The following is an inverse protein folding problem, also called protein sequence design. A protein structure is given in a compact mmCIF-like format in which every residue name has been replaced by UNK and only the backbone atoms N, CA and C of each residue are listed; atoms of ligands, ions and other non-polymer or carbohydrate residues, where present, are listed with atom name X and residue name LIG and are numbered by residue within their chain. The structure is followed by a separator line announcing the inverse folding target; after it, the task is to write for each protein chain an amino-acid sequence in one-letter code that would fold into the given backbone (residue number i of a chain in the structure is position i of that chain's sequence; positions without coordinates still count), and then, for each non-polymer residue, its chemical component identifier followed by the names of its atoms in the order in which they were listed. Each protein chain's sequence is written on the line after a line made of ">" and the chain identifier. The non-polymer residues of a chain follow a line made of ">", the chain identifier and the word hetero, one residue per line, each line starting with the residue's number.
data_IF_537629725730
#
_entry.id   IF_537629725730
#
_cell.length_a   1.000
_cell.length_b   1.000
_cell.length_c   1.000
_cell.angle_alpha   90.00
_cell.angle_beta   90.00
_cell.angle_gamma   90.00
#
_symmetry.space_group_name_H-M   'P 1'
#
loop_
_entity.id
_entity.type
_entity.pdbx_description
1 polymer ?
#
# COMPACT_ATOMS: atom_id res chain seq x y z
N UNK A 1 -23.78 -33.37 -17.00
CA UNK A 1 -23.04 -32.85 -18.36
C UNK A 1 -21.80 -33.63 -18.08
N UNK A 2 -21.60 -34.97 -18.65
CA UNK A 2 -19.60 -35.35 -18.29
C UNK A 2 -18.98 -34.36 -18.86
N UNK A 3 -17.62 -34.49 -17.96
CA UNK A 3 -16.42 -33.54 -18.17
C UNK A 3 -15.65 -34.05 -19.04
N UNK A 4 -14.25 -33.84 -19.86
CA UNK A 4 -13.06 -34.72 -20.07
C UNK A 4 -12.19 -34.22 -18.81
N UNK A 5 -11.99 -35.17 -18.02
CA UNK A 5 -10.48 -35.09 -17.11
C UNK A 5 -9.43 -34.55 -17.44
N UNK A 6 -9.12 -35.04 -18.56
CA UNK A 6 -7.71 -34.52 -19.44
C UNK A 6 -7.72 -33.20 -20.04
N UNK A 7 -8.55 -32.80 -20.67
CA UNK A 7 -8.33 -31.85 -21.60
C UNK A 7 -7.94 -29.86 -20.96
N UNK A 8 -7.37 -30.39 -19.80
CA UNK A 8 -6.22 -29.11 -19.19
C UNK A 8 -5.37 -28.36 -19.57
N UNK A 9 -4.50 -29.43 -20.34
CA UNK A 9 -3.09 -28.99 -20.61
C UNK A 9 -3.05 -27.37 -21.66
N UNK A 10 -3.96 -27.11 -22.65
CA UNK A 10 -3.85 -26.03 -23.17
C UNK A 10 -4.19 -24.99 -22.38
N UNK A 11 -5.64 -24.94 -22.03
CA UNK A 11 -6.62 -24.12 -21.10
C UNK A 11 -5.22 -23.57 -20.18
N UNK A 12 -5.19 -24.59 -19.00
CA UNK A 12 -4.30 -24.23 -17.88
C UNK A 12 -3.13 -22.97 -18.37
N UNK A 13 -2.47 -23.23 -19.76
CA UNK A 13 -1.22 -22.37 -19.97
C UNK A 13 -2.45 -20.66 -19.79
N UNK A 14 -3.44 -20.30 -19.82
CA UNK A 14 -4.04 -19.07 -19.21
C UNK A 14 -3.79 -18.67 -17.54
N UNK A 15 -3.28 -17.87 -16.92
CA UNK A 15 -2.88 -18.01 -15.01
C UNK A 15 -4.50 -17.77 -14.81
N UNK A 16 -5.47 -18.65 -13.76
CA UNK A 16 -6.20 -18.21 -13.41
C UNK A 16 -7.89 -18.53 -14.42
N UNK A 17 -7.49 -19.33 -15.82
CA UNK A 17 -9.04 -19.45 -16.36
C UNK A 17 -8.86 -21.58 -16.26
N UNK A 18 -10.01 -21.53 -15.86
CA UNK A 18 -10.44 -23.05 -15.02
C UNK A 18 -11.63 -22.93 -15.56
N UNK A 19 -11.90 -23.98 -16.85
CA UNK A 19 -12.94 -24.08 -17.48
C UNK A 19 -12.97 -26.11 -17.71
N UNK A 20 -14.19 -26.21 -17.11
CA UNK A 20 -13.75 -28.20 -17.81
C UNK A 20 -14.36 -28.31 -19.25
N UNK A 21 -13.89 -28.82 -19.99
CA UNK A 21 -13.99 -29.47 -21.47
C UNK A 21 -14.81 -29.97 -21.33
N UNK A 22 -16.22 -30.17 -22.16
CA UNK A 22 -17.27 -31.14 -22.05
C UNK A 22 -16.51 -32.50 -22.82
N UNK A 23 -17.14 -33.66 -22.92
CA UNK A 23 -16.83 -34.44 -23.75
C UNK A 23 -17.36 -34.45 -24.54
N UNK A 24 -15.63 -35.13 -25.86
CA UNK A 24 -16.23 -34.48 -27.25
C UNK A 24 -15.56 -32.98 -27.35
N UNK A 25 -14.93 -32.64 -26.69
CA UNK A 25 -14.70 -31.09 -27.28
C UNK A 25 -15.24 -30.00 -27.38
N UNK A 26 -14.92 -29.16 -27.31
CA UNK A 26 -15.34 -27.69 -26.98
C UNK A 26 -16.27 -27.42 -28.36
N UNK A 27 -16.98 -27.18 -28.20
CA UNK A 27 -18.15 -26.59 -30.52
C UNK A 27 -18.20 -25.28 -29.78
N UNK A 28 -18.52 -24.48 -30.69
CA UNK A 28 -17.68 -22.97 -31.25
C UNK A 28 -18.81 -21.76 -30.10
N UNK A 29 -19.94 -22.38 -29.94
CA UNK A 29 -21.07 -21.77 -29.03
C UNK A 29 -20.16 -21.99 -27.14
N UNK A 30 -19.43 -22.99 -26.74
CA UNK A 30 -19.33 -23.20 -25.53
C UNK A 30 -17.75 -22.16 -25.87
N UNK A 31 -17.05 -22.23 -26.47
CA UNK A 31 -15.76 -21.60 -26.92
C UNK A 31 -16.28 -20.15 -26.19
N UNK A 32 -17.47 -19.31 -27.25
CA UNK A 32 -17.48 -18.25 -27.26
C UNK A 32 -18.18 -18.07 -26.06
N UNK A 33 -19.10 -18.24 -25.16
CA UNK A 33 -19.52 -18.23 -23.81
C UNK A 33 -18.23 -18.05 -23.11
N UNK A 34 -17.37 -18.95 -22.77
CA UNK A 34 -15.92 -18.83 -22.17
C UNK A 34 -15.16 -17.45 -22.36
N UNK A 35 -15.01 -17.28 -23.93
CA UNK A 35 -14.45 -16.04 -23.71
C UNK A 35 -15.33 -14.77 -23.34
N UNK A 36 -16.74 -15.09 -23.45
CA UNK A 36 -17.41 -13.53 -23.00
C UNK A 36 -17.09 -13.51 -21.65
N UNK A 37 -17.04 -14.64 -21.01
CA UNK A 37 -16.83 -14.85 -19.57
C UNK A 37 -15.67 -14.48 -18.93
N UNK A 38 -14.53 -14.56 -19.70
CA UNK A 38 -13.32 -14.49 -19.39
C UNK A 38 -12.92 -12.85 -19.39
N UNK A 39 -13.70 -12.24 -20.85
CA UNK A 39 -13.28 -10.68 -20.96
C UNK A 39 -14.57 -10.08 -20.05
N UNK A 40 -15.33 -10.41 -19.63
CA UNK A 40 -16.03 -9.68 -17.80
C UNK A 40 -15.11 -9.56 -16.95
N UNK A 41 -14.79 -10.87 -16.85
CA UNK A 41 -13.30 -11.25 -15.66
C UNK A 41 -12.27 -10.36 -15.75
N UNK A 42 -11.93 -10.30 -16.70
CA UNK A 42 -10.41 -9.46 -17.31
C UNK A 42 -11.39 -7.89 -16.77
N UNK A 43 -12.23 -7.73 -17.40
CA UNK A 43 -12.27 -6.06 -17.35
C UNK A 43 -12.73 -5.70 -15.69
N UNK A 44 -13.42 -6.79 -15.21
CA UNK A 44 -13.73 -6.47 -13.32
C UNK A 44 -12.63 -6.01 -12.95
N UNK A 45 -11.40 -7.16 -12.85
CA UNK A 45 -10.24 -7.13 -12.29
C UNK A 45 -9.79 -5.85 -12.84
N UNK A 46 -9.27 -5.37 -13.97
CA UNK A 46 -8.77 -4.59 -14.15
C UNK A 46 -9.14 -2.82 -13.62
N UNK A 47 -10.39 -3.00 -13.57
CA UNK A 47 -11.66 -1.81 -12.67
C UNK A 47 -10.75 -2.01 -11.15
N UNK A 48 -11.33 -3.28 -10.88
CA UNK A 48 -10.66 -2.90 -9.03
C UNK A 48 -9.30 -2.66 -9.12
N UNK A 49 -8.33 -3.48 -9.84
CA UNK A 49 -7.01 -2.78 -9.93
C UNK A 49 -6.76 -1.49 -9.82
N UNK A 50 -7.27 -0.62 -10.95
CA UNK A 50 -7.12 1.17 -10.84
C UNK A 50 -8.27 1.72 -9.87
N UNK A 51 -9.46 1.27 -9.36
CA UNK A 51 -9.46 1.39 -8.44
C UNK A 51 -9.15 1.86 -6.90
N UNK A 52 -8.56 0.35 -6.73
CA UNK A 52 -7.56 0.54 -5.51
C UNK A 52 -6.14 1.03 -5.70
N UNK A 53 -5.55 1.13 -7.04
CA UNK A 53 -4.59 1.61 -6.71
C UNK A 53 -4.53 3.43 -6.61
N UNK A 54 -5.50 3.95 -7.56
CA UNK A 54 -5.88 5.70 -7.50
C UNK A 54 -6.56 5.59 -5.60
N UNK A 55 -7.60 4.58 -4.79
CA UNK A 55 -7.64 4.90 -3.25
C UNK A 55 -6.89 5.29 -2.58
N UNK A 56 -5.74 4.24 -2.56
CA UNK A 56 -4.53 4.17 -1.79
C UNK A 56 -3.72 5.13 -2.05
N UNK A 57 -3.36 5.99 -3.60
CA UNK A 57 -2.62 6.72 -3.71
C UNK A 57 -3.11 7.89 -3.58
N UNK A 58 -4.64 8.39 -3.78
CA UNK A 58 -5.56 9.38 -3.18
C UNK A 58 -5.07 9.84 -1.65
N UNK A 59 -5.51 8.89 -1.19
CA UNK A 59 -4.90 8.76 0.56
C UNK A 59 -3.75 9.06 1.44
N UNK A 60 -2.75 8.21 0.63
CA UNK A 60 -1.29 8.53 0.91
C UNK A 60 -0.72 9.94 0.61
N UNK A 61 -1.53 11.01 -0.70
CA UNK A 61 -1.02 12.09 -0.93
C UNK A 61 -1.90 12.76 0.13
N UNK A 62 -3.27 12.88 0.16
CA UNK A 62 -3.95 13.40 0.95
C UNK A 62 -3.11 13.89 2.72
N UNK A 63 -3.05 12.33 2.92
CA UNK A 63 -1.93 12.02 4.60
C UNK A 63 -0.97 12.99 4.41
N UNK A 64 0.16 12.97 3.40
CA UNK A 64 1.23 13.55 3.03
C UNK A 64 0.94 15.22 2.87
N UNK A 65 -0.28 15.79 2.16
CA UNK A 65 -0.25 17.46 2.12
C UNK A 65 -0.83 17.89 3.69
N UNK A 66 -1.44 16.76 4.72
CA UNK A 66 -2.01 17.05 5.84
C UNK A 66 -0.82 17.01 6.79
N UNK A 67 0.65 16.41 6.53
CA UNK A 67 1.49 16.39 7.62
C UNK A 67 2.08 17.89 7.05
N UNK A 68 2.47 17.93 5.94
CA UNK A 68 3.06 19.28 5.51
C UNK A 68 2.34 20.64 5.63
N UNK A 69 1.30 20.62 5.85
CA UNK A 69 0.16 21.63 6.51
C UNK A 69 0.61 22.28 7.93
N UNK A 70 1.01 20.46 8.57
CA UNK A 70 0.42 20.40 10.16
C UNK A 70 2.16 20.92 10.45
N UNK A 71 3.03 20.66 9.49
CA UNK A 71 4.99 21.00 9.82
C UNK A 71 4.68 22.65 9.78
N UNK A 72 3.70 23.32 8.53
CA UNK A 72 3.91 24.67 8.43
C UNK A 72 3.14 25.51 9.50
N UNK A 73 2.25 25.27 10.39
CA UNK A 73 1.71 25.23 11.59
C UNK A 73 2.41 25.11 12.75
N UNK A 74 3.62 24.55 12.67
CA UNK A 74 4.32 24.38 13.75
C UNK A 74 3.74 23.16 14.57
N UNK A 75 3.02 22.12 13.95
CA UNK A 75 2.67 21.06 14.85
C UNK A 75 3.51 19.92 14.75
N UNK A 76 3.83 19.68 14.15
CA UNK A 76 5.13 18.65 13.46
C UNK A 76 6.40 19.62 13.33
N UNK A 77 7.60 18.64 13.54
CA UNK A 77 8.72 19.37 13.23
C UNK A 77 9.03 19.32 12.33
N UNK A 78 10.48 19.68 12.23
CA UNK A 78 10.91 19.43 10.65
C UNK A 78 11.98 18.89 10.74
N UNK A 79 12.11 17.84 11.76
CA UNK A 79 13.17 16.18 11.73
C UNK A 79 11.83 15.51 11.49
N UNK A 80 10.53 15.51 11.49
CA UNK A 80 9.25 14.77 11.35
C UNK A 80 9.46 13.52 9.82
N UNK A 81 9.37 12.33 10.32
CA UNK A 81 9.32 11.71 8.57
C UNK A 81 7.94 11.03 8.44
N UNK A 82 8.01 10.29 7.50
CA UNK A 82 7.15 9.41 6.96
C UNK A 82 8.02 8.42 6.89
N UNK A 83 7.05 6.85 7.08
CA UNK A 83 7.61 5.91 7.32
C UNK A 83 6.35 4.56 6.46
N UNK A 84 6.98 3.73 5.78
CA UNK A 84 6.15 2.93 5.04
C UNK A 84 5.49 1.72 6.20
N UNK A 85 4.41 1.14 6.13
CA UNK A 85 3.76 0.19 6.99
C UNK A 85 3.64 -0.85 6.02
N UNK A 86 3.77 -2.25 5.80
CA UNK A 86 3.40 -3.43 5.23
C UNK A 86 1.61 -4.16 6.03
N UNK A 87 1.41 -4.77 5.34
CA UNK A 87 0.37 -5.51 6.30
C UNK A 87 0.78 -6.57 6.24
N UNK A 88 1.11 -7.22 7.53
CA UNK A 88 1.39 -8.89 7.89
C UNK A 88 0.90 -9.53 7.83
N UNK A 89 0.17 -10.27 6.58
CA UNK A 89 -0.25 -11.11 6.52
C UNK A 89 0.05 -12.57 5.15
N UNK A 90 -0.91 -13.21 5.19
CA UNK A 90 -0.12 -13.99 4.25
C UNK A 90 0.08 -13.97 2.53
N UNK A 91 -0.54 -12.62 2.36
CA UNK A 91 -0.34 -11.46 0.97
C UNK A 91 0.58 -10.84 0.99
N UNK A 92 1.74 -10.65 1.62
CA UNK A 92 2.90 -9.96 2.07
C UNK A 92 3.57 -10.65 0.98
N UNK A 93 4.38 -9.58 0.08
CA UNK A 93 5.13 -10.24 -1.06
C UNK A 93 6.69 -9.46 -0.73
N UNK A 94 7.59 -10.18 -1.08
CA UNK A 94 8.80 -10.14 -0.66
C UNK A 94 9.72 -9.05 -0.83
N UNK A 95 8.66 -8.13 -1.47
CA UNK A 95 9.09 -6.64 -2.55
C UNK A 95 9.14 -5.76 -1.15
N UNK A 96 7.70 -5.96 -0.66
CA UNK A 96 6.71 -5.52 0.29
C UNK A 96 7.64 -5.12 1.64
N UNK A 97 7.96 -6.40 1.96
CA UNK A 97 8.26 -6.95 3.10
C UNK A 97 10.05 -6.50 3.08
N UNK A 98 10.75 -6.26 1.84
CA UNK A 98 12.06 -5.59 1.93
C UNK A 98 12.10 -4.11 2.67
N UNK A 99 11.24 -3.37 2.13
CA UNK A 99 10.77 -1.87 2.81
C UNK A 99 10.21 -2.17 3.31
N UNK A 100 9.51 -2.48 4.22
CA UNK A 100 8.34 -2.46 5.78
C UNK A 100 9.57 -1.48 6.16
N UNK A 101 8.82 -0.36 7.22
CA UNK A 101 9.68 0.89 8.28
C UNK A 101 10.25 1.84 7.24
N UNK A 102 10.66 1.32 5.99
CA UNK A 102 11.24 2.26 5.02
C UNK A 102 11.23 3.56 5.77
N UNK A 103 11.94 4.59 5.92
CA UNK A 103 11.58 6.09 6.29
C UNK A 103 12.02 7.29 5.12
N UNK A 104 11.25 8.18 5.19
CA UNK A 104 11.84 9.19 4.12
C UNK A 104 11.04 10.86 5.13
N UNK A 105 11.85 12.01 4.42
CA UNK A 105 11.23 13.06 4.75
C UNK A 105 9.73 13.47 3.97
N UNK A 106 9.03 14.31 4.78
CA UNK A 106 7.52 14.47 4.71
C UNK A 106 7.38 15.14 3.41
N UNK A 107 8.39 15.38 2.27
CA UNK A 107 8.62 16.24 0.61
C UNK A 107 9.44 15.46 0.11
N UNK A 108 10.17 14.22 0.47
CA UNK A 108 11.28 13.53 -0.27
C UNK A 108 10.53 12.28 -0.46
N UNK A 109 11.24 11.67 -1.74
CA UNK A 109 10.33 9.99 -1.97
C UNK A 109 11.30 9.41 -1.10
N UNK A 110 10.54 8.03 -1.14
CA UNK A 110 11.03 6.87 -0.53
C UNK A 110 13.05 6.54 -1.42
N UNK A 111 13.33 6.08 -0.99
CA UNK A 111 14.79 5.95 -1.61
C UNK A 111 14.85 4.55 -2.69
N UNK A 112 13.78 3.66 -2.02
CA UNK A 112 13.69 2.50 -3.03
C UNK A 112 13.11 2.15 -4.29
N UNK A 113 11.95 3.30 -3.78
CA UNK A 113 11.09 3.55 -5.57
C UNK A 113 11.27 4.42 -5.80
N UNK A 114 11.88 5.50 -5.60
CA UNK A 114 11.88 7.16 -6.00
C UNK A 114 10.49 7.43 -6.58
N UNK A 115 9.42 6.98 -5.57
CA UNK A 115 8.40 7.60 -5.57
C UNK A 115 7.78 8.21 -3.94
N UNK A 116 7.08 9.50 -4.22
CA UNK A 116 6.39 9.89 -3.15
C UNK A 116 5.21 8.94 -2.40
N UNK A 117 4.63 7.79 -2.91
CA UNK A 117 3.84 6.73 -2.20
C UNK A 117 4.37 5.68 -1.73
N UNK A 118 3.87 5.27 -0.78
CA UNK A 118 4.52 3.69 -0.30
C UNK A 118 3.79 2.81 -0.92
N UNK A 119 3.40 2.66 -2.19
CA UNK A 119 2.98 1.63 -2.75
C UNK A 119 4.21 1.36 -3.97
N UNK A 120 4.63 0.17 -3.89
CA UNK A 120 5.64 -0.76 -4.84
C UNK A 120 5.14 -1.00 -5.98
N UNK A 121 3.89 -1.75 -6.12
CA UNK A 121 3.49 -2.04 -7.17
C UNK A 121 2.00 -1.97 -7.15
N UNK A 122 1.44 -2.38 -8.53
CA UNK A 122 -0.32 -2.38 -8.20
C UNK A 122 -0.62 -2.94 -7.32
N UNK A 123 -2.28 -2.95 -6.71
CA UNK A 123 -2.76 -3.37 -5.84
C UNK A 123 -2.05 -3.41 -4.71
N UNK A 124 -0.79 -2.77 -4.27
CA UNK A 124 -0.10 -2.91 -3.47
C UNK A 124 -0.98 -2.38 -2.38
N UNK A 125 -0.85 -2.77 -1.01
CA UNK A 125 -1.68 -2.26 0.24
C UNK A 125 -1.09 -1.64 1.41
N UNK A 126 0.61 -1.15 0.74
CA UNK A 126 0.85 -0.46 1.80
C UNK A 126 0.51 0.55 2.08
N UNK A 127 0.70 1.20 3.43
CA UNK A 127 0.17 2.67 3.47
C UNK A 127 1.79 3.22 4.63
N UNK A 128 1.55 4.15 4.83
CA UNK A 128 2.26 5.28 5.54
C UNK A 128 1.83 5.67 6.78
N UNK A 129 3.14 6.59 8.03
CA UNK A 129 2.34 7.45 9.35
C UNK A 129 3.77 7.85 9.23
N UNK A 130 3.31 8.93 10.05
CA UNK A 130 4.15 10.20 10.10
C UNK A 130 4.71 9.55 11.99
N UNK A 131 6.29 9.76 11.93
CA UNK A 131 6.97 9.95 13.22
C UNK A 131 7.38 11.17 13.26
N UNK A 132 6.65 11.86 14.28
CA UNK A 132 6.82 13.30 14.71
C UNK A 132 8.05 14.04 15.33
N UNK A 133 9.29 12.84 14.95
CA UNK A 133 10.62 12.90 16.47
C UNK A 133 11.01 14.04 17.07
N UNK A 134 9.98 13.36 18.14
CA UNK A 134 9.62 14.96 19.17
C UNK A 134 8.93 16.39 18.44
N UNK A 135 7.65 16.30 18.07
CA UNK A 135 6.89 17.48 18.13
C UNK A 135 7.64 18.43 18.92
N UNK A 136 7.39 20.21 18.73
CA UNK A 136 7.56 20.96 19.24
C UNK A 136 6.69 20.89 20.82
N UNK A 137 6.04 20.25 21.28
CA UNK A 137 5.46 19.93 22.28
C UNK A 137 6.70 19.29 23.42
N UNK A 138 7.60 18.41 23.01
CA UNK A 138 8.10 17.31 23.75
C UNK A 138 9.77 18.53 24.07
N UNK A 139 9.80 19.17 23.14
CA UNK A 139 11.03 20.91 23.60
C UNK A 139 10.44 21.48 24.72
N UNK A 140 8.98 22.41 24.11
CA UNK A 140 8.39 22.80 25.62
C UNK A 140 8.25 22.61 26.74
N UNK A 141 8.00 21.14 26.68
CA UNK A 141 7.97 20.05 28.27
C UNK A 141 9.16 19.93 28.89
N UNK A 142 10.24 19.34 27.80
CA UNK A 142 11.85 19.53 28.47
C UNK A 142 12.64 20.98 28.99
N UNK A 143 12.00 22.05 28.16
CA UNK A 143 12.88 22.79 28.79
C UNK A 143 11.84 23.13 30.23
N UNK A 144 10.61 22.69 30.10
CA UNK A 144 9.87 23.43 31.58
C UNK A 144 9.98 22.64 32.60
N UNK A 145 10.73 21.19 32.24
CA UNK A 145 11.27 20.11 33.30
C UNK A 145 12.20 20.52 33.41
N UNK A 146 13.36 21.33 32.28
CA UNK A 146 14.60 21.39 32.96
C UNK A 146 14.76 22.61 33.67
N UNK A 147 14.11 23.78 33.35
CA UNK A 147 14.01 25.12 34.42
C UNK A 147 13.07 24.41 35.51
N UNK A 148 12.50 23.61 35.94
CA UNK A 148 11.75 23.53 37.42
C UNK A 148 12.70 22.74 37.93
N UNK A 149 13.32 21.42 37.81
CA UNK A 149 14.82 20.98 38.50
C UNK A 149 15.62 22.31 38.77
N UNK A 150 16.00 22.77 37.56
CA UNK A 150 17.31 24.07 38.33
C UNK A 150 16.81 24.82 39.10
N UNK A 151 15.43 24.75 39.59
CA UNK A 151 15.34 25.98 40.70
C UNK A 151 14.98 25.75 41.85
N UNK A 152 14.61 23.72 41.86
CA UNK A 152 14.33 22.78 42.65
C UNK A 152 15.98 22.87 43.62
N UNK A 153 16.74 22.15 42.47
CA UNK A 153 18.48 22.07 43.12
C UNK A 153 19.06 23.26 43.35
N UNK A 154 18.55 24.43 42.67
CA UNK A 154 19.06 25.95 43.49
C UNK A 154 18.99 26.31 44.44
N UNK A 155 17.30 26.01 45.04
CA UNK A 155 16.79 26.20 46.03
C UNK A 155 16.06 27.79 46.47
N UNK A 156 15.89 28.15 45.26
CA UNK A 156 14.40 29.19 44.90
C UNK A 156 13.24 28.71 44.30
#
# INVERSE_FOLDING_TARGET
>A
TRFQPDANKALRSVPGFRARVPIGGPTDAWVNKQIAKYRSMQTNWRARQLARDATMRSASEGQRLMWLQARAKGLLTELAVRFRITTPDDRLCQECESVDGEEAKLDEPYDSTGDMNPQVHSMCRCSEAVDTRSGKSGRRVAAAIMRAARRLLNGE
#
